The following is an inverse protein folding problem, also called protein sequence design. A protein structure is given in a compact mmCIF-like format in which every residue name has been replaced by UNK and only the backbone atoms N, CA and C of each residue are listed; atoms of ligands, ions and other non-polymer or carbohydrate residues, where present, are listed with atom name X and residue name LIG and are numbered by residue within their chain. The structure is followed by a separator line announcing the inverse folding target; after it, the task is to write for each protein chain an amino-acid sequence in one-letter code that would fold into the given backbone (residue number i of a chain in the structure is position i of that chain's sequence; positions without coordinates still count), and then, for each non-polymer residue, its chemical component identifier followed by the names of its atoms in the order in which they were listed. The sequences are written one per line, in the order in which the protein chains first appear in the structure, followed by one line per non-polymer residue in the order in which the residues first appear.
data_IF_177365997525
#
_entry.id   IF_177365997525
#
_cell.length_a   1.000
_cell.length_b   1.000
_cell.length_c   1.000
_cell.angle_alpha   90.00
_cell.angle_beta   90.00
_cell.angle_gamma   90.00
#
_symmetry.space_group_name_H-M   'P 1'
#
loop_
_entity.id
_entity.type
_entity.pdbx_description
1 polymer ?
#
# COMPACT_ATOMS: atom_id res chain seq x y z
N UNK A 1 -5.54 6.60 0.90
CA UNK A 1 -5.47 6.24 -0.75
C UNK A 1 -7.36 5.91 -1.01
N UNK A 2 -7.41 6.21 -2.12
CA UNK A 2 -8.72 5.79 -2.47
C UNK A 2 -8.45 5.17 -4.22
N UNK A 3 -9.30 4.07 -4.42
CA UNK A 3 -9.14 2.94 -5.37
C UNK A 3 -10.50 3.20 -6.31
N UNK A 4 -10.65 3.27 -7.67
CA UNK A 4 -11.62 3.49 -8.09
C UNK A 4 -11.81 2.30 -9.30
N UNK A 5 -12.69 1.13 -8.85
CA UNK A 5 -12.67 0.19 -10.10
C UNK A 5 -13.61 0.13 -11.51
N UNK A 6 -13.70 -0.07 -12.56
CA UNK A 6 -14.69 -0.38 -13.94
C UNK A 6 -16.04 -1.06 -13.38
N UNK A 7 -16.95 -0.57 -13.74
CA UNK A 7 -18.33 -1.27 -13.40
C UNK A 7 -18.19 -2.72 -13.57
N UNK A 8 -17.27 -3.41 -14.51
CA UNK A 8 -17.16 -4.75 -14.57
C UNK A 8 -15.97 -5.44 -13.95
N UNK A 9 -16.03 -5.27 -13.37
CA UNK A 9 -15.06 -6.65 -11.96
C UNK A 9 -16.26 -8.06 -11.63
N UNK A 10 -16.13 -8.78 -11.88
CA UNK A 10 -17.21 -10.01 -11.69
C UNK A 10 -16.43 -10.70 -10.35
N UNK A 11 -14.60 -10.49 -10.03
CA UNK A 11 -14.19 -10.83 -9.07
C UNK A 11 -12.80 -10.00 -8.87
N UNK A 12 -12.89 -9.33 -8.08
CA UNK A 12 -11.59 -8.89 -6.97
C UNK A 12 -10.94 -9.42 -5.94
N UNK A 13 -10.03 -10.02 -6.68
CA UNK A 13 -8.97 -10.63 -4.97
C UNK A 13 -7.71 -9.42 -5.01
N UNK A 14 -8.33 -8.87 -3.68
CA UNK A 14 -7.06 -7.84 -2.90
C UNK A 14 -6.38 -9.04 -2.03
N UNK A 15 -5.53 -9.07 -2.49
CA UNK A 15 -4.12 -9.50 -1.12
C UNK A 15 -4.00 -8.20 -0.11
N UNK A 16 -4.20 -8.02 0.49
CA UNK A 16 -3.71 -6.97 1.77
C UNK A 16 -2.61 -7.39 2.22
N UNK A 17 -1.37 -7.05 2.70
CA UNK A 17 0.04 -7.04 3.15
C UNK A 17 0.29 -5.11 3.82
N UNK A 18 0.16 -5.10 4.60
CA UNK A 18 0.65 -3.54 5.20
C UNK A 18 2.34 -4.31 5.39
N UNK A 19 2.92 -3.19 4.66
CA UNK A 19 4.62 -3.04 4.78
C UNK A 19 5.08 -1.59 4.78
N UNK A 20 5.81 -1.79 6.65
CA UNK A 20 6.79 -0.77 6.32
C UNK A 20 8.14 -0.83 5.70
N UNK A 21 8.99 -0.51 5.07
CA UNK A 21 10.18 -0.51 4.22
C UNK A 21 11.24 -0.47 5.73
N UNK A 22 11.03 -1.17 6.14
CA UNK A 22 12.46 -1.69 6.98
C UNK A 22 12.61 -3.13 6.71
N UNK A 23 13.16 -4.19 5.66
CA UNK A 23 13.55 -5.21 5.56
C UNK A 23 14.71 -5.83 5.92
N UNK A 24 15.90 -4.97 6.49
CA UNK A 24 17.34 -5.49 7.28
C UNK A 24 16.71 -5.15 8.62
N UNK A 25 16.43 -6.39 9.66
CA UNK A 25 17.09 -6.49 10.48
C UNK A 25 15.87 -7.00 12.00
N UNK A 26 14.74 -7.08 11.37
CA UNK A 26 14.08 -7.52 12.54
C UNK A 26 12.84 -8.82 12.32
N UNK A 27 12.18 -9.45 12.53
CA UNK A 27 11.48 -10.84 12.62
C UNK A 27 9.71 -10.42 12.53
N UNK A 28 9.31 -9.91 12.51
CA UNK A 28 7.76 -9.87 12.59
C UNK A 28 7.45 -8.07 11.58
N UNK A 29 6.78 -7.44 10.69
CA UNK A 29 6.23 -6.50 10.60
C UNK A 29 4.81 -6.35 10.76
N UNK A 30 4.17 -4.83 10.62
CA UNK A 30 2.42 -4.81 10.68
C UNK A 30 2.08 -6.06 9.66
N UNK A 31 2.61 -6.52 8.93
CA UNK A 31 1.48 -7.29 8.21
C UNK A 31 1.69 -8.84 8.54
N UNK A 32 2.49 -9.13 9.66
CA UNK A 32 2.67 -10.18 10.13
C UNK A 32 1.90 -10.74 11.69
N UNK A 33 1.58 -9.37 12.17
CA UNK A 33 0.71 -9.82 13.71
C UNK A 33 -0.72 -9.37 12.92
N UNK A 34 -1.66 -9.92 14.07
CA UNK A 34 -2.95 -10.03 13.77
C UNK A 34 -3.44 -8.58 15.04
N UNK A 35 -4.40 -7.61 14.06
CA UNK A 35 -5.58 -6.89 14.19
C UNK A 35 -6.39 -6.44 14.74
N UNK A 36 -6.72 -6.10 16.06
CA UNK A 36 -8.11 -6.42 16.34
C UNK A 36 -8.79 -4.71 15.34
N UNK A 37 -10.05 -5.94 15.37
CA UNK A 37 -11.25 -5.07 14.55
C UNK A 37 -12.19 -4.52 15.92
N UNK A 38 -12.03 -2.74 15.48
CA UNK A 38 -12.56 -1.87 16.86
C UNK A 38 -13.94 -1.26 16.29
N UNK A 39 -13.85 -1.47 15.22
CA UNK A 39 -15.48 -0.86 14.90
C UNK A 39 -15.72 -1.37 13.01
N UNK A 40 -17.06 -1.95 12.83
CA UNK A 40 -17.36 -2.50 11.59
C UNK A 40 -18.62 -1.79 11.63
N UNK A 41 -19.34 -1.54 10.19
CA UNK A 41 -20.87 -1.28 9.51
C UNK A 41 -20.59 -2.30 8.19
N UNK A 42 -21.62 -3.14 8.65
CA UNK A 42 -21.87 -4.24 7.01
C UNK A 42 -22.70 -3.87 5.85
N UNK A 43 -23.96 -2.62 6.58
CA UNK A 43 -24.79 -2.21 6.33
C UNK A 43 -24.80 -1.13 6.03
N UNK A 44 -25.98 -0.41 4.81
CA UNK A 44 -25.53 1.12 4.54
C UNK A 44 -25.02 1.72 3.43
N UNK A 45 -24.78 2.99 3.03
CA UNK A 45 -24.02 3.13 1.91
C UNK A 45 -22.64 3.21 1.64
N UNK A 46 -22.36 3.12 2.64
CA UNK A 46 -20.76 2.95 3.35
C UNK A 46 -20.48 1.86 4.14
N UNK A 47 -20.67 0.78 3.97
CA UNK A 47 -19.89 -0.27 4.88
C UNK A 47 -17.96 -0.02 4.99
N UNK A 48 -17.53 -0.16 5.95
CA UNK A 48 -16.45 -0.33 6.73
C UNK A 48 -15.99 -1.12 7.78
N UNK A 49 -14.27 -1.09 8.27
CA UNK A 49 -14.39 -1.99 9.32
C UNK A 49 -12.95 -0.93 9.48
N UNK A 50 -12.67 -1.09 10.85
CA UNK A 50 -11.48 -0.54 11.50
C UNK A 50 -10.62 -1.51 11.95
N UNK A 51 -9.62 -1.29 11.55
CA UNK A 51 -8.61 -2.33 12.38
C UNK A 51 -7.54 -1.18 13.32
N UNK A 52 -7.08 -1.79 14.57
CA UNK A 52 -6.26 -1.31 14.81
C UNK A 52 -5.21 -2.43 15.54
N UNK A 53 -3.95 -2.06 15.62
CA UNK A 53 -2.66 -2.56 16.78
C UNK A 53 -2.04 -1.66 17.49
N UNK A 54 -1.25 -1.95 18.44
CA UNK A 54 -0.42 -1.32 19.55
C UNK A 54 0.65 -2.32 19.63
N UNK A 55 1.67 -1.35 18.96
CA UNK A 55 2.59 -1.70 18.84
C UNK A 55 3.90 -1.22 20.14
N UNK A 56 3.93 -2.22 21.17
CA UNK A 56 4.87 -1.82 21.75
C UNK A 56 5.96 -0.82 22.41
N UNK A 57 6.49 0.14 22.76
CA UNK A 57 7.85 0.11 22.87
C UNK A 57 9.06 -0.74 22.95
N UNK A 58 9.91 -0.27 21.69
CA UNK A 58 11.25 -1.06 21.08
C UNK A 58 10.48 -2.20 20.31
N UNK A 59 9.45 -2.12 19.74
CA UNK A 59 9.04 -3.35 18.46
C UNK A 59 9.86 -2.69 16.89
N UNK A 60 10.30 -3.75 16.44
CA UNK A 60 11.13 -3.83 15.44
C UNK A 60 12.36 -2.31 15.76
N UNK A 61 12.58 -2.31 17.10
CA UNK A 61 13.59 -1.58 17.95
C UNK A 61 13.41 0.28 17.34
N UNK A 62 11.70 0.62 17.21
CA UNK A 62 11.63 2.05 17.28
C UNK A 62 10.69 2.23 18.59
N UNK A 63 11.06 3.73 18.95
CA UNK A 63 11.01 3.97 20.65
C UNK A 63 9.70 4.26 20.49
N UNK A 64 9.10 3.83 21.82
CA UNK A 64 7.41 4.71 21.97
C UNK A 64 6.41 3.34 21.87
N UNK A 65 5.03 3.61 22.43
CA UNK A 65 4.09 2.71 21.90
C UNK A 65 3.53 3.52 20.79
N UNK A 66 3.27 2.93 19.70
CA UNK A 66 2.27 2.94 18.62
C UNK A 66 1.20 2.77 18.59
N UNK A 67 0.05 3.66 18.50
CA UNK A 67 -1.55 3.16 18.16
C UNK A 67 -1.18 2.95 16.62
N UNK A 68 -1.90 2.11 15.90
CA UNK A 68 -1.98 1.93 13.94
C UNK A 68 -3.29 1.91 13.92
N UNK A 69 -3.75 2.25 13.15
CA UNK A 69 -5.19 1.92 12.63
C UNK A 69 -5.62 2.18 11.16
N UNK A 70 -6.05 1.47 10.66
CA UNK A 70 -6.29 0.73 9.43
C UNK A 70 -7.62 0.92 9.17
N UNK A 71 -8.45 2.01 8.42
CA UNK A 71 -10.24 1.83 8.43
C UNK A 71 -9.90 1.47 6.57
N UNK A 72 -10.90 0.39 6.26
CA UNK A 72 -11.39 -0.09 5.15
C UNK A 72 -12.78 0.31 4.96
N UNK A 73 -13.28 1.41 3.87
CA UNK A 73 -13.99 1.71 3.71
C UNK A 73 -14.40 1.38 1.76
N UNK A 74 -15.53 0.69 1.67
CA UNK A 74 -16.27 0.71 0.70
C UNK A 74 -17.75 1.86 0.41
N UNK A 75 -17.38 2.99 -0.81
CA UNK A 75 -17.89 4.04 -0.74
C UNK A 75 -18.73 3.85 -2.33
N UNK A 76 -19.45 5.26 -2.59
CA UNK A 76 -20.17 4.63 -3.95
C UNK A 76 -19.36 4.39 -5.27
N UNK A 77 -19.65 3.99 -6.40
CA UNK A 77 -18.49 4.02 -7.75
C UNK A 77 -17.49 3.43 -7.77
N UNK A 78 -17.85 1.96 -6.96
CA UNK A 78 -16.54 1.18 -6.82
C UNK A 78 -15.66 1.62 -6.05
N UNK A 79 -15.91 2.19 -5.38
CA UNK A 79 -14.39 2.78 -5.02
C UNK A 79 -13.76 2.27 -3.48
N UNK A 80 -12.97 1.60 -3.23
CA UNK A 80 -12.35 1.23 -2.17
C UNK A 80 -11.54 2.61 -1.63
N UNK A 81 -11.87 2.96 -0.29
CA UNK A 81 -10.99 4.22 0.27
C UNK A 81 -10.43 3.52 1.88
N UNK A 82 -9.03 3.61 1.56
CA UNK A 82 -8.00 3.06 2.61
C UNK A 82 -7.44 3.90 3.88
N UNK A 83 -7.77 4.17 4.80
CA UNK A 83 -7.13 5.92 5.43
C UNK A 83 -6.21 4.80 6.65
N UNK A 84 -4.77 5.43 6.32
CA UNK A 84 -3.86 4.82 7.66
C UNK A 84 -3.47 5.73 8.33
N UNK A 85 -3.49 5.77 10.01
CA UNK A 85 -3.53 6.55 10.78
C UNK A 85 -2.21 6.02 12.42
N UNK A 86 -1.57 6.55 12.42
CA UNK A 86 -0.54 6.28 13.51
C UNK A 86 -0.35 7.48 14.93
N UNK A 87 -0.48 6.74 15.73
CA UNK A 87 -0.47 8.00 16.79
C UNK A 87 0.52 7.30 18.17
N UNK A 88 1.99 8.28 18.13
CA UNK A 88 2.45 7.97 19.09
C UNK A 88 1.92 8.16 20.79
N UNK A 89 1.97 7.14 21.70
CA UNK A 89 1.79 7.53 23.06
C UNK A 89 2.06 8.25 23.96
N UNK A 90 3.85 7.49 23.96
CA UNK A 90 4.81 8.20 24.47
C UNK A 90 6.11 9.11 24.42
N UNK A 91 6.63 8.87 23.17
CA UNK A 91 7.93 9.19 22.54
C UNK A 91 7.70 9.17 21.11
N UNK A 92 8.32 10.44 20.52
CA UNK A 92 8.93 10.87 19.20
C UNK A 92 9.29 9.03 18.49
N UNK A 93 8.57 8.86 16.88
CA UNK A 93 8.62 7.39 16.68
C UNK A 93 8.44 7.94 15.35
N UNK A 94 9.14 7.64 14.15
CA UNK A 94 9.16 7.33 12.97
C UNK A 94 8.09 6.46 12.22
N UNK A 95 7.30 7.37 11.29
CA UNK A 95 6.21 6.42 10.97
C UNK A 95 6.15 6.85 9.54
N UNK A 96 5.85 5.86 8.65
CA UNK A 96 5.83 5.76 7.24
C UNK A 96 4.83 4.08 6.86
N UNK A 97 3.86 4.91 6.41
CA UNK A 97 3.04 3.72 6.28
C UNK A 97 2.24 3.39 4.83
N UNK A 98 2.74 2.21 4.17
CA UNK A 98 2.61 2.02 2.89
C UNK A 98 1.11 0.64 2.88
N UNK A 99 0.44 0.28 1.82
CA UNK A 99 -0.72 -0.69 1.37
C UNK A 99 -0.08 -1.22 0.30
N UNK A 100 -0.22 -2.43 0.67
CA UNK A 100 1.22 -3.39 -0.53
C UNK A 100 -0.05 -4.27 -0.99
N UNK A 101 -1.24 -3.64 -2.09
CA UNK A 101 -2.30 -4.80 -2.33
C UNK A 101 -1.28 -5.01 -4.02
N UNK A 102 -1.01 -5.94 -4.44
CA UNK A 102 -1.27 -6.47 -5.47
C UNK A 102 -2.45 -6.41 -6.54
N UNK A 103 -2.23 -5.82 -7.99
CA UNK A 103 -3.23 -5.83 -8.90
C UNK A 103 -3.22 -6.82 -9.99
N UNK A 104 -4.14 -7.82 -10.52
CA UNK A 104 -4.15 -8.06 -11.84
C UNK A 104 -5.60 -8.18 -12.12
N UNK A 105 -5.70 -7.11 -13.20
CA UNK A 105 -6.81 -7.06 -13.78
C UNK A 105 -7.55 -8.46 -14.40
N UNK A 106 -6.96 -9.68 -15.10
CA UNK A 106 -7.46 -10.75 -15.50
C UNK A 106 -8.10 -11.39 -14.66
N UNK A 107 -7.67 -11.03 -13.34
CA UNK A 107 -8.26 -11.94 -12.11
C UNK A 107 -7.10 -13.40 -11.56
N UNK A 108 -7.98 -13.60 -10.24
CA UNK A 108 -7.11 -15.36 -10.17
C UNK A 108 -6.66 -16.12 -11.33
N UNK A 109 -5.88 -16.34 -11.17
CA UNK A 109 -4.73 -17.53 -12.10
C UNK A 109 -4.83 -17.39 -13.39
N UNK A 110 -4.93 -15.61 -14.01
CA UNK A 110 -4.82 -15.05 -14.81
C UNK A 110 -3.35 -15.15 -15.51
N UNK A 111 -1.92 -15.77 -14.78
CA UNK A 111 -1.03 -15.30 -15.01
C UNK A 111 -0.24 -13.84 -14.95
N UNK A 112 0.67 -13.20 -16.25
CA UNK A 112 1.27 -12.03 -15.36
C UNK A 112 0.07 -11.08 -16.32
N UNK A 113 0.83 -9.96 -16.29
CA UNK A 113 0.18 -8.34 -16.24
C UNK A 113 0.38 -7.57 -17.32
N UNK A 114 1.11 -8.25 -18.48
CA UNK A 114 2.12 -7.79 -19.42
C UNK A 114 0.97 -7.49 -20.46
N UNK A 115 -0.01 -7.35 -20.77
CA UNK A 115 -1.43 -7.14 -21.42
C UNK A 115 -1.87 -6.42 -20.61
N UNK A 116 -1.83 -5.52 -19.62
CA UNK A 116 -2.28 -4.45 -18.43
C UNK A 116 -1.48 -2.95 -18.82
N UNK A 117 -2.64 -1.98 -18.96
CA UNK A 117 -2.39 -0.72 -19.36
C UNK A 117 -1.97 -0.02 -18.23
N UNK A 118 -1.11 0.94 -18.21
CA UNK A 118 -0.54 1.62 -17.00
C UNK A 118 -0.38 2.96 -17.54
N UNK A 119 -1.27 4.01 -16.68
CA UNK A 119 -0.04 5.63 -16.43
C UNK A 119 -0.03 5.37 -15.38
N UNK A 120 1.51 6.36 -15.05
CA UNK A 120 2.10 7.14 -13.65
C UNK A 120 1.93 8.07 -13.75
N UNK A 121 1.63 9.07 -12.81
CA UNK A 121 1.30 10.76 -12.96
C UNK A 121 2.84 11.00 -12.06
N UNK A 122 3.79 10.93 -12.87
CA UNK A 122 4.99 11.06 -11.93
C UNK A 122 6.36 11.17 -12.78
N UNK A 123 6.38 12.32 -12.85
CA UNK A 123 7.63 12.80 -13.81
C UNK A 123 9.04 12.68 -13.23
N UNK A 124 9.47 11.92 -12.33
CA UNK A 124 10.58 11.83 -11.82
C UNK A 124 10.61 10.29 -10.46
N UNK A 125 11.92 9.39 -10.73
CA UNK A 125 12.12 8.62 -9.44
C UNK A 125 13.09 8.82 -8.61
N UNK A 126 13.38 8.20 -7.63
CA UNK A 126 14.49 8.21 -7.21
C UNK A 126 14.91 6.88 -7.37
N UNK A 127 16.18 7.25 -7.98
CA UNK A 127 17.54 5.95 -8.38
C UNK A 127 18.04 4.79 -7.11
N UNK A 128 18.11 3.92 -7.29
CA UNK A 128 18.55 3.03 -5.68
C UNK A 128 20.13 2.64 -6.78
N UNK A 129 20.74 2.20 -5.61
CA UNK A 129 22.23 1.52 -5.47
C UNK A 129 21.77 -0.05 -5.63
N UNK A 130 22.97 -1.25 -5.44
CA UNK A 130 22.49 -2.48 -5.98
C UNK A 130 21.96 -3.26 -4.52
N UNK A 131 21.94 -2.14 -3.50
CA UNK A 131 21.65 -2.73 -2.02
C UNK A 131 19.99 -1.94 -2.21
N UNK A 132 19.65 -1.48 -2.83
CA UNK A 132 18.16 -0.84 -3.42
C UNK A 132 18.19 -0.05 -2.12
N UNK A 133 19.29 0.65 -1.76
CA UNK A 133 18.70 2.17 -0.76
C UNK A 133 18.88 3.30 -1.97
N UNK A 134 18.15 4.33 -1.40
CA UNK A 134 18.33 5.18 -2.67
C UNK A 134 19.20 6.00 -2.46
N UNK A 135 19.74 6.79 -3.72
CA UNK A 135 21.33 7.18 -3.75
C UNK A 135 21.08 8.91 -3.84
N UNK A 136 20.00 9.26 -2.90
CA UNK A 136 19.69 10.52 -2.69
C UNK A 136 19.46 11.51 -4.04
N UNK A 137 19.28 11.03 -5.44
CA UNK A 137 19.27 12.10 -6.55
C UNK A 137 17.97 11.55 -6.68
N UNK A 138 16.86 12.62 -7.31
CA UNK A 138 15.61 12.70 -8.20
C UNK A 138 16.28 12.54 -9.54
N UNK A 139 15.76 11.76 -10.08
CA UNK A 139 16.11 11.61 -11.76
C UNK A 139 14.90 11.82 -12.46
N UNK A 140 14.40 12.40 -13.95
CA UNK A 140 13.33 12.20 -14.84
C UNK A 140 13.32 11.32 -15.35
N UNK A 141 12.01 10.99 -15.43
CA UNK A 141 11.38 9.86 -15.68
C UNK A 141 11.45 9.50 -17.72
N UNK A 142 11.70 11.11 -17.70
CA UNK A 142 11.45 11.05 -19.76
C UNK A 142 12.75 10.65 -20.13
N UNK A 143 12.37 9.41 -20.95
CA UNK A 143 13.39 9.14 -21.56
C UNK A 143 14.62 8.17 -21.38
N UNK A 144 13.50 7.24 -20.03
CA UNK A 144 13.94 5.87 -19.34
C UNK A 144 12.37 5.00 -19.52
N UNK A 145 13.00 3.79 -19.39
CA UNK A 145 11.75 2.69 -19.35
C UNK A 145 10.80 3.14 -18.52
N UNK A 146 11.06 3.63 -17.57
CA UNK A 146 9.87 4.17 -16.46
C UNK A 146 9.14 5.55 -16.67
N UNK A 147 9.02 6.27 -18.11
CA UNK A 147 7.98 6.99 -18.66
C UNK A 147 6.75 6.55 -18.90
N UNK A 148 5.59 6.37 -18.06
CA UNK A 148 4.10 5.98 -17.83
C UNK A 148 3.44 7.23 -17.71
N UNK A 149 4.28 8.28 -18.04
CA UNK A 149 3.39 9.50 -18.27
C UNK A 149 2.21 9.66 -19.05
N UNK A 150 2.08 8.62 -20.21
CA UNK A 150 1.23 8.51 -21.08
C UNK A 150 0.57 7.13 -20.75
N UNK A 151 -0.61 6.63 -20.94
CA UNK A 151 -0.87 5.33 -21.21
C UNK A 151 0.39 3.70 -21.90
N UNK A 152 0.73 2.95 -21.60
CA UNK A 152 1.35 2.09 -21.98
C UNK A 152 1.11 0.96 -21.75
N UNK A 153 1.13 0.23 -22.43
CA UNK A 153 1.05 -1.55 -22.17
C UNK A 153 2.11 -2.24 -21.83
N UNK A 154 2.43 -2.93 -20.62
CA UNK A 154 4.01 -3.38 -20.29
C UNK A 154 4.21 -4.41 -20.34
N UNK A 155 5.66 -3.89 -20.89
CA UNK A 155 6.63 -4.68 -21.67
C UNK A 155 8.01 -5.33 -20.59
N UNK A 156 7.94 -6.69 -20.77
CA UNK A 156 9.75 -6.74 -20.43
C UNK A 156 10.82 -6.25 -21.27
N UNK A 157 11.59 -5.34 -20.40
CA UNK A 157 12.74 -4.62 -20.90
C UNK A 157 14.08 -5.95 -20.30
#
# INVERSE_FOLDING_TARGET
MSFHFPDKMDKLVILFLVMIASEAIRKKGLGDVVWAVTKHKYDGKKPHIVFTYTSPDGDQGFPGELIVTVTYKLVKNNELSVVMEAKPKDKATSVNLAHHTYWNLGGHNAGDILSEEIQILGSSYTPVDGELIPTGQISPVKGTPYDFSNSIVLKII
#
